data_IF_957497123792
#
_entry.id   IF_957497123792
#
_cell.length_a   1.000
_cell.length_b   1.000
_cell.length_c   1.000
_cell.angle_alpha   90.00
_cell.angle_beta   90.00
_cell.angle_gamma   90.00
#
_symmetry.space_group_name_H-M   'P 1'
#
loop_
_entity.id
_entity.type
_entity.pdbx_description
1 polymer ?
#
# COMPACT_ATOMS: atom_id res chain seq x y z
N UNK A 1 -11.05 0.97 -35.18
CA UNK A 1 -10.00 0.44 -34.74
C UNK A 1 -9.81 1.09 -33.47
N UNK A 2 -9.89 0.56 -32.21
CA UNK A 2 -10.43 0.60 -31.11
C UNK A 2 -8.41 -0.06 -30.62
N UNK A 3 -7.62 1.43 -30.13
CA UNK A 3 -6.54 1.33 -29.49
C UNK A 3 -6.30 0.87 -27.96
N UNK A 4 -5.98 -0.86 -27.46
CA UNK A 4 -5.91 -1.30 -26.52
C UNK A 4 -4.89 -0.91 -25.77
N UNK A 5 -4.85 -0.58 -24.63
CA UNK A 5 -3.60 0.11 -23.76
C UNK A 5 -2.58 -0.96 -23.40
N UNK A 6 -1.60 -0.78 -24.26
CA UNK A 6 -0.43 -1.66 -24.01
C UNK A 6 -0.11 -1.89 -22.35
N UNK A 7 -0.53 -1.19 -21.92
CA UNK A 7 -0.51 -1.16 -20.04
C UNK A 7 -1.67 -0.60 -19.77
N UNK A 8 -2.08 -0.39 -18.60
CA UNK A 8 -3.31 -0.19 -17.74
C UNK A 8 -2.62 -0.20 -16.39
N UNK A 9 -2.36 1.08 -15.52
CA UNK A 9 -2.33 0.99 -14.39
C UNK A 9 -3.53 1.95 -13.37
N UNK A 10 -3.77 0.70 -12.33
CA UNK A 10 -5.00 0.96 -11.36
C UNK A 10 -4.20 1.17 -9.93
N UNK A 11 -4.56 2.57 -9.44
CA UNK A 11 -4.12 2.93 -8.64
C UNK A 11 -5.30 3.28 -7.12
N UNK A 12 -5.33 2.75 -6.50
CA UNK A 12 -6.05 2.81 -4.85
C UNK A 12 -5.26 3.49 -3.60
N UNK A 13 -5.79 4.18 -2.64
CA UNK A 13 -5.31 4.54 -1.36
C UNK A 13 -6.18 3.93 -0.52
N UNK A 14 -5.85 3.00 0.79
CA UNK A 14 -6.70 3.00 1.79
C UNK A 14 -6.75 4.13 2.61
N UNK A 15 -8.71 4.17 2.49
CA UNK A 15 -9.49 4.81 3.26
C UNK A 15 -9.37 4.62 4.75
N UNK A 16 -8.77 5.55 5.51
CA UNK A 16 -8.78 5.45 6.85
C UNK A 16 -10.76 4.83 7.52
N UNK A 17 -11.30 5.58 7.15
CA UNK A 17 -12.91 6.06 7.26
C UNK A 17 -13.60 4.99 7.13
N UNK A 18 -13.65 4.07 5.78
CA UNK A 18 -14.27 2.82 6.06
C UNK A 18 -13.32 1.56 5.90
N UNK A 19 -13.84 1.16 7.58
CA UNK A 19 -13.03 0.32 7.98
C UNK A 19 -13.53 -0.94 8.88
N UNK A 20 -13.90 -2.01 8.89
CA UNK A 20 -14.33 -3.15 9.99
C UNK A 20 -13.21 -3.82 10.73
N UNK A 21 -13.78 -4.51 11.52
CA UNK A 21 -12.88 -5.59 11.95
C UNK A 21 -13.56 -6.89 12.02
N UNK A 22 -12.15 -7.60 11.07
CA UNK A 22 -11.87 -9.21 10.77
C UNK A 22 -12.01 -9.96 11.74
N UNK A 23 -12.70 -11.18 12.01
CA UNK A 23 -12.59 -12.29 12.96
C UNK A 23 -12.49 -13.79 12.18
N UNK A 24 -12.12 -14.05 11.07
CA UNK A 24 -11.15 -14.98 10.74
C UNK A 24 -10.85 -14.77 9.17
N UNK A 25 -10.21 -15.65 8.73
CA UNK A 25 -9.78 -15.98 7.24
C UNK A 25 -9.34 -17.43 6.99
N UNK A 26 -10.25 -17.47 5.87
CA UNK A 26 -10.08 -18.87 4.93
C UNK A 26 -9.58 -18.77 3.51
N UNK A 27 -8.58 -18.84 3.24
CA UNK A 27 -8.04 -19.05 1.72
C UNK A 27 -8.58 -17.56 1.62
N UNK A 28 -9.22 -16.46 0.81
CA UNK A 28 -9.76 -15.72 0.43
C UNK A 28 -10.91 -15.42 0.69
N UNK A 29 -11.56 -15.82 1.38
CA UNK A 29 -12.47 -15.61 2.56
C UNK A 29 -12.15 -14.80 3.64
N UNK A 30 -12.72 -13.48 3.90
CA UNK A 30 -12.58 -12.79 5.17
C UNK A 30 -13.80 -12.19 5.61
N UNK A 31 -13.88 -12.54 6.67
CA UNK A 31 -15.18 -12.42 7.32
C UNK A 31 -15.16 -11.57 8.46
N UNK A 32 -15.91 -10.70 8.11
CA UNK A 32 -16.21 -9.00 8.96
C UNK A 32 -17.38 -8.65 9.82
N UNK A 33 -17.09 -7.69 10.57
CA UNK A 33 -18.06 -7.72 11.39
C UNK A 33 -19.21 -7.06 10.61
N UNK A 34 -19.46 -6.46 9.50
CA UNK A 34 -20.06 -5.75 8.36
C UNK A 34 -19.58 -5.63 7.05
N UNK A 35 -19.74 -5.56 5.98
CA UNK A 35 -19.76 -5.33 4.73
C UNK A 35 -20.06 -3.99 4.46
N UNK A 36 -20.59 -3.07 5.01
CA UNK A 36 -21.28 -1.67 4.92
C UNK A 36 -20.15 -1.54 4.06
N UNK A 37 -20.27 -0.21 3.21
CA UNK A 37 -19.52 0.48 2.82
C UNK A 37 -18.64 -0.13 1.21
N UNK A 38 -18.38 -1.59 1.30
CA UNK A 38 -17.27 -2.35 0.66
C UNK A 38 -18.22 -2.85 -0.53
N UNK A 39 -17.66 -3.26 -2.09
CA UNK A 39 -18.52 -3.17 -3.04
C UNK A 39 -17.58 -3.90 -3.85
N UNK A 40 -18.17 -5.31 -4.82
CA UNK A 40 -17.29 -6.19 -5.91
C UNK A 40 -16.54 -4.95 -6.48
N UNK A 41 -15.02 -5.52 -6.80
CA UNK A 41 -14.45 -4.33 -7.79
C UNK A 41 -13.93 -3.39 -7.22
N UNK A 42 -13.27 -3.47 -5.20
CA UNK A 42 -13.16 -2.20 -4.82
C UNK A 42 -11.57 -3.15 -3.82
N UNK A 43 -10.52 -2.42 -4.23
CA UNK A 43 -9.24 -3.12 -3.48
C UNK A 43 -9.82 -3.08 -2.11
N UNK A 44 -8.87 -3.87 -1.23
CA UNK A 44 -8.97 -3.69 0.14
C UNK A 44 -7.35 -4.05 0.78
N UNK A 45 -7.42 -3.30 2.31
CA UNK A 45 -6.02 -3.26 2.66
C UNK A 45 -6.86 -4.25 3.98
N UNK A 46 -5.93 -5.51 3.97
CA UNK A 46 -6.32 -6.14 5.83
C UNK A 46 -4.96 -6.04 6.29
N UNK A 47 -4.72 -5.26 7.34
CA UNK A 47 -3.86 -5.06 8.42
C UNK A 47 -4.00 -6.05 9.19
N UNK A 48 -3.45 -6.97 9.97
CA UNK A 48 -3.39 -8.23 10.99
C UNK A 48 -2.89 -7.42 12.28
N UNK A 49 -3.08 -7.44 12.86
CA UNK A 49 -2.72 -7.04 14.41
C UNK A 49 -2.27 -5.14 14.63
N UNK A 50 -3.11 -4.30 14.24
CA UNK A 50 -2.77 -3.19 13.92
C UNK A 50 -1.94 -2.58 14.72
N UNK A 51 -2.02 -2.93 16.04
CA UNK A 51 -1.76 -2.36 17.32
C UNK A 51 0.07 -2.92 17.64
N UNK A 52 0.62 -3.82 16.97
CA UNK A 52 1.40 -4.61 17.80
C UNK A 52 2.52 -4.23 16.06
N UNK A 53 2.92 -5.62 15.58
CA UNK A 53 3.15 -6.23 14.42
C UNK A 53 2.75 -6.58 13.25
N UNK A 54 2.37 -5.61 12.49
CA UNK A 54 1.27 -5.13 11.75
C UNK A 54 1.48 -6.47 10.52
N UNK A 55 1.04 -7.02 9.45
CA UNK A 55 1.23 -7.66 8.23
C UNK A 55 0.07 -6.88 7.78
N UNK A 56 0.38 -6.38 6.27
CA UNK A 56 -0.61 -5.85 5.71
C UNK A 56 -0.60 -6.99 4.51
N UNK A 57 -1.77 -7.15 4.19
CA UNK A 57 -1.99 -7.73 2.76
C UNK A 57 -3.25 -6.69 2.11
N UNK A 58 -3.48 -6.91 0.86
CA UNK A 58 -4.07 -6.25 -0.17
C UNK A 58 -4.42 -7.77 -1.61
N UNK A 59 -5.51 -6.87 -2.10
CA UNK A 59 -6.43 -7.95 -2.88
C UNK A 59 -8.12 -6.85 -3.25
N UNK A 60 -8.46 -7.69 -4.30
CA UNK A 60 -9.65 -6.60 -4.75
C UNK A 60 -10.83 -8.17 -4.70
N UNK A 61 -12.08 -7.30 -4.16
CA UNK A 61 -13.43 -7.76 -3.91
C UNK A 61 -13.88 -8.57 -5.28
N UNK A 62 -14.24 -9.47 -5.16
CA UNK A 62 -14.97 -10.35 -6.40
C UNK A 62 -16.10 -10.60 -5.64
N UNK A 63 -16.27 -11.14 -4.58
CA UNK A 63 -17.41 -11.44 -4.16
C UNK A 63 -18.16 -11.06 -2.42
N UNK A 64 -19.46 -10.73 -2.15
CA UNK A 64 -19.87 -10.10 -0.86
C UNK A 64 -20.93 -11.04 -0.64
N UNK A 65 -21.31 -11.89 0.57
CA UNK A 65 -22.44 -13.18 0.93
C UNK A 65 -22.18 -12.41 2.34
N UNK A 66 -23.36 -11.08 2.52
CA UNK A 66 -23.45 -11.30 3.79
C UNK A 66 -21.95 -10.63 4.89
N UNK A 67 -21.77 -11.31 5.66
CA UNK A 67 -20.33 -11.16 6.05
C UNK A 67 -19.16 -11.27 5.75
N UNK A 68 -19.19 -11.96 4.45
CA UNK A 68 -18.23 -12.79 4.12
C UNK A 68 -17.97 -11.69 2.55
N UNK A 69 -16.58 -10.91 2.55
CA UNK A 69 -15.84 -10.84 1.81
C UNK A 69 -14.88 -11.50 0.66
N UNK A 70 -14.91 -11.75 -0.12
CA UNK A 70 -14.04 -12.69 -0.74
C UNK A 70 -13.18 -11.85 -2.07
N UNK A 71 -12.16 -11.91 -1.59
CA UNK A 71 -10.99 -11.29 -2.86
C UNK A 71 -10.49 -12.20 -3.75
N UNK A 72 -10.18 -11.66 -4.81
CA UNK A 72 -9.40 -12.64 -5.32
C UNK A 72 -8.22 -13.16 -4.96
N UNK A 73 -7.14 -12.38 -4.81
CA UNK A 73 -6.02 -13.17 -4.05
C UNK A 73 -5.36 -12.04 -2.33
N UNK A 74 -4.78 -12.46 -1.77
CA UNK A 74 -3.83 -11.84 -0.88
C UNK A 74 -2.71 -11.64 -1.08
N UNK A 75 -2.27 -10.58 -1.61
CA UNK A 75 -0.60 -10.12 -1.85
C UNK A 75 -0.38 -9.47 -0.37
N UNK A 76 1.02 -10.33 0.28
CA UNK A 76 1.06 -10.02 1.85
C UNK A 76 2.80 -9.83 1.76
N UNK A 77 3.15 -9.00 2.99
CA UNK A 77 4.71 -9.09 3.51
C UNK A 77 4.88 -10.09 4.17
N UNK A 78 3.81 -11.01 4.86
CA UNK A 78 4.32 -12.07 5.82
C UNK A 78 3.45 -13.21 5.72
N UNK A 79 3.70 -14.15 6.59
CA UNK A 79 2.09 -15.02 7.07
C UNK A 79 0.87 -14.32 7.91
N UNK A 80 -0.06 -14.53 6.86
CA UNK A 80 -1.53 -14.26 7.72
C UNK A 80 -2.00 -14.92 8.62
N UNK A 81 -2.14 -14.90 9.85
CA UNK A 81 -2.85 -15.33 11.18
C UNK A 81 -3.92 -14.47 11.59
N UNK A 82 -5.16 -14.41 11.29
CA UNK A 82 -5.92 -13.59 11.79
C UNK A 82 -6.39 -14.56 12.96
N UNK A 83 -6.89 -13.56 13.95
CA UNK A 83 -7.09 -14.34 15.23
C UNK A 83 -8.61 -13.73 15.58
N UNK A 84 -8.82 -12.50 15.05
CA UNK A 84 -9.81 -11.55 15.40
C UNK A 84 -9.58 -10.30 16.32
N UNK A 85 -8.40 -10.52 16.73
CA UNK A 85 -8.09 -9.23 17.41
C UNK A 85 -6.96 -7.96 16.67
N UNK A 86 -7.32 -7.37 17.41
CA UNK A 86 -6.88 -6.00 16.38
C UNK A 86 -6.60 -6.03 14.52
N UNK A 87 -6.95 -7.34 14.26
CA UNK A 87 -7.65 -7.41 12.89
C UNK A 87 -8.43 -6.35 12.25
N UNK A 88 -7.98 -5.39 10.97
CA UNK A 88 -8.96 -4.80 10.34
C UNK A 88 -9.06 -4.68 8.80
N UNK A 89 -9.90 -4.72 7.87
CA UNK A 89 -10.07 -4.69 6.86
C UNK A 89 -10.55 -3.09 6.14
N UNK A 90 -9.89 -2.33 5.95
CA UNK A 90 -9.80 -1.55 4.91
C UNK A 90 -10.30 -1.25 3.18
N UNK A 91 -10.92 -0.48 3.31
CA UNK A 91 -11.29 0.08 1.71
C UNK A 91 -10.33 0.78 1.19
N UNK A 92 -9.90 0.26 -0.02
CA UNK A 92 -8.89 1.35 -0.77
C UNK A 92 -9.73 1.65 -2.07
N UNK A 93 -10.14 3.16 -2.28
CA UNK A 93 -10.93 3.73 -3.31
C UNK A 93 -10.33 4.89 -3.34
N UNK A 94 -9.33 5.47 -2.33
CA UNK A 94 -9.05 7.01 -2.36
C UNK A 94 -7.75 7.67 -3.31
N UNK A 95 -7.62 8.49 -3.33
CA UNK A 95 -6.54 9.58 -4.42
C UNK A 95 -5.17 9.96 -3.68
N UNK A 96 -6.10 10.27 -2.25
CA UNK A 96 -4.91 11.05 -1.10
C UNK A 96 -4.30 10.43 -0.21
N UNK A 97 -3.23 10.48 0.47
CA UNK A 97 -2.71 9.89 1.80
C UNK A 97 -2.76 10.71 2.42
N UNK A 98 -3.50 10.83 3.55
CA UNK A 98 -3.29 11.98 4.70
C UNK A 98 -2.50 11.35 5.55
N UNK A 99 -1.38 11.63 6.64
CA UNK A 99 -1.11 11.60 7.17
C UNK A 99 -1.14 13.02 8.40
N UNK A 100 -2.49 12.72 8.51
CA UNK A 100 -3.39 13.63 9.47
C UNK A 100 -3.13 13.10 10.52
N UNK A 101 -2.70 13.91 11.62
CA UNK A 101 -2.07 13.55 13.64
C UNK A 101 -1.27 12.68 14.06
N UNK A 102 0.03 12.76 13.09
CA UNK A 102 0.90 12.19 13.53
C UNK A 102 1.65 12.30 15.05
N UNK A 103 1.30 11.43 15.57
CA UNK A 103 1.59 10.99 16.84
C UNK A 103 3.26 10.88 17.51
N UNK A 104 3.69 10.89 18.29
CA UNK A 104 5.27 11.62 18.87
C UNK A 104 5.79 9.80 19.05
N UNK A 105 4.46 8.90 19.61
CA UNK A 105 4.99 7.56 19.91
C UNK A 105 4.75 6.21 18.98
N UNK A 106 4.01 6.74 18.13
CA UNK A 106 3.60 5.79 16.70
C UNK A 106 4.66 6.08 15.82
N UNK A 107 4.38 5.02 14.79
CA UNK A 107 4.52 4.54 13.20
C UNK A 107 3.16 4.86 12.93
N UNK A 108 2.72 5.75 12.13
CA UNK A 108 1.83 5.96 10.94
C UNK A 108 1.63 5.14 9.56
N UNK A 109 1.13 4.32 9.43
CA UNK A 109 1.17 3.46 7.94
C UNK A 109 -0.33 3.66 7.34
N UNK A 110 -0.01 4.00 6.07
CA UNK A 110 -0.72 3.70 4.79
C UNK A 110 -0.41 3.36 4.07
N UNK A 111 -1.71 2.70 3.49
CA UNK A 111 -1.20 1.70 2.22
C UNK A 111 -1.81 2.07 0.40
N UNK A 112 -1.02 2.30 -0.33
CA UNK A 112 -0.88 2.36 -1.66
C UNK A 112 -0.92 1.47 -2.86
N UNK A 113 -2.27 0.31 -2.99
CA UNK A 113 -2.58 -0.64 -3.73
C UNK A 113 -2.46 -0.04 -5.22
N UNK A 114 -2.06 -1.16 -5.82
CA UNK A 114 -1.96 -1.36 -7.61
C UNK A 114 -2.19 -2.40 -7.90
N UNK A 115 -2.93 -2.39 -9.59
CA UNK A 115 -2.82 -3.41 -10.06
C UNK A 115 -1.98 -2.74 -11.21
N UNK A 116 -1.31 -3.37 -12.05
CA UNK A 116 -1.13 -3.39 -13.60
C UNK A 116 -1.59 -4.44 -14.19
N UNK A 117 -2.84 -4.21 -15.51
CA UNK A 117 -2.71 -4.59 -16.75
C UNK A 117 -1.64 -4.82 -17.68
N UNK A 118 -0.83 -6.00 -18.15
CA UNK A 118 0.07 -5.51 -19.37
C UNK A 118 -0.15 -6.55 -20.59
N UNK A 119 -0.41 -6.00 -22.28
CA UNK A 119 -0.27 -7.02 -22.94
C UNK A 119 1.36 -6.79 -23.31
N UNK A 120 2.42 -7.31 -22.56
CA UNK A 120 3.31 -7.53 -22.93
C UNK A 120 3.71 -8.85 -22.80
N UNK A 121 5.08 -9.76 -23.44
CA UNK A 121 5.06 -10.68 -22.90
C UNK A 121 6.37 -10.99 -21.54
N UNK A 122 6.83 -9.61 -21.54
CA UNK A 122 8.37 -9.34 -20.65
C UNK A 122 8.30 -8.68 -19.79
N UNK A 123 6.51 -8.89 -19.00
CA UNK A 123 6.45 -7.97 -17.91
C UNK A 123 6.15 -7.05 -17.69
N UNK A 124 6.42 -5.86 -16.62
CA UNK A 124 6.42 -4.48 -16.16
C UNK A 124 7.45 -4.36 -14.91
N UNK A 125 7.59 -3.33 -14.64
CA UNK A 125 8.43 -2.41 -13.70
C UNK A 125 7.45 -1.25 -13.07
N UNK A 126 7.31 -1.44 -12.01
CA UNK A 126 6.49 -0.53 -11.29
C UNK A 126 7.37 0.29 -10.45
N UNK A 127 7.38 1.90 -11.10
CA UNK A 127 8.15 3.14 -10.07
C UNK A 127 7.24 4.13 -9.43
N UNK A 128 7.91 4.65 -7.90
CA UNK A 128 7.59 5.45 -7.22
C UNK A 128 8.47 6.71 -7.14
N UNK A 129 8.07 7.96 -7.39
CA UNK A 129 8.29 9.12 -6.99
C UNK A 129 7.79 10.04 -6.25
N UNK A 130 8.54 11.09 -5.89
CA UNK A 130 7.39 12.10 -4.99
C UNK A 130 7.56 13.40 -5.96
N UNK A 131 6.68 14.40 -5.66
CA UNK A 131 6.95 16.12 -5.98
C UNK A 131 8.00 16.67 -5.22
N UNK A 132 8.20 16.47 -3.77
CA UNK A 132 8.69 17.28 -2.57
C UNK A 132 8.74 16.24 -1.44
N UNK A 133 9.42 16.42 -0.28
CA UNK A 133 9.56 16.16 0.78
C UNK A 133 7.75 15.95 1.34
N UNK A 134 7.13 15.20 1.96
CA UNK A 134 6.59 15.40 2.94
C UNK A 134 5.89 16.56 4.06
N UNK A 135 5.31 17.50 4.21
CA UNK A 135 5.21 18.84 4.52
C UNK A 135 3.91 19.54 4.95
N UNK A 136 4.10 20.46 5.59
CA UNK A 136 2.96 21.20 6.56
C UNK A 136 2.98 22.69 6.27
N UNK A 137 2.94 23.20 5.19
CA UNK A 137 3.24 24.53 5.18
C UNK A 137 4.80 24.92 5.39
N UNK A 138 5.70 25.42 6.17
CA UNK A 138 6.98 25.54 6.21
C UNK A 138 7.92 24.31 6.79
N UNK A 139 6.79 23.49 7.18
CA UNK A 139 7.45 22.24 7.86
C UNK A 139 7.80 20.90 7.15
N UNK A 140 8.56 19.83 7.14
CA UNK A 140 8.75 18.87 6.34
C UNK A 140 9.41 17.87 7.48
N UNK A 141 8.78 16.58 6.59
CA UNK A 141 8.98 15.08 7.12
C UNK A 141 10.32 14.73 6.63
N UNK A 142 11.53 14.61 7.21
CA UNK A 142 12.53 14.42 6.07
C UNK A 142 12.70 12.66 5.64
N UNK A 143 13.61 12.07 5.25
CA UNK A 143 13.55 11.13 4.35
C UNK A 143 14.05 9.72 5.63
N UNK A 144 13.48 8.96 5.56
CA UNK A 144 13.99 7.71 6.38
C UNK A 144 15.43 7.34 5.62
N UNK A 145 16.80 7.42 6.75
CA UNK A 145 17.90 7.07 6.16
C UNK A 145 18.83 5.97 6.84
N UNK A 146 18.51 5.21 7.66
CA UNK A 146 18.55 4.18 8.37
C UNK A 146 18.02 2.84 8.26
N UNK A 147 16.76 2.89 7.20
CA UNK A 147 16.31 1.82 7.00
C UNK A 147 15.37 1.48 8.05
N UNK A 148 14.88 2.19 8.75
CA UNK A 148 13.41 1.94 9.43
C UNK A 148 12.48 3.19 10.08
N UNK A 149 11.52 3.58 9.24
CA UNK A 149 10.48 4.69 10.16
C UNK A 149 10.59 4.33 11.69
N UNK A 150 10.90 5.01 12.45
CA UNK A 150 11.03 4.80 14.03
C UNK A 150 9.93 6.18 15.03
N UNK A 151 9.11 5.40 15.79
CA UNK A 151 8.87 6.35 16.31
C UNK A 151 9.47 7.14 17.33
N UNK A 152 8.89 8.47 16.97
CA UNK A 152 9.89 9.79 18.03
C UNK A 152 10.94 10.44 17.03
N UNK A 153 11.09 10.03 15.84
CA UNK A 153 11.92 10.31 14.47
C UNK A 153 10.97 11.08 13.98
N UNK A 154 11.40 12.21 13.44
CA UNK A 154 10.79 12.89 12.16
C UNK A 154 11.27 12.25 10.83
N UNK A 155 10.75 11.18 10.53
CA UNK A 155 10.80 10.41 9.15
C UNK A 155 9.72 9.93 8.31
N UNK A 156 10.01 10.01 7.44
CA UNK A 156 8.95 9.49 6.12
C UNK A 156 9.84 8.88 5.35
N UNK A 157 9.00 7.23 4.93
CA UNK A 157 9.79 6.43 3.69
C UNK A 157 8.30 5.23 3.70
N UNK A 158 8.58 4.63 2.77
CA UNK A 158 8.46 3.74 1.98
C UNK A 158 9.00 1.95 2.36
N UNK A 159 7.77 1.20 2.15
CA UNK A 159 8.08 -0.58 1.45
C UNK A 159 7.25 -0.96 1.03
N UNK A 160 7.74 -1.36 -0.67
CA UNK A 160 7.46 -2.46 -0.81
C UNK A 160 6.54 -3.62 -0.32
N UNK A 161 5.73 -4.29 -0.94
CA UNK A 161 5.07 -6.08 -1.16
C UNK A 161 5.88 -7.06 -1.73
N UNK A 162 6.79 -6.43 -2.73
CA UNK A 162 7.70 -6.86 -3.37
C UNK A 162 8.79 -7.32 -2.84
N UNK A 163 9.24 -8.37 -2.75
CA UNK A 163 10.27 -9.07 -2.02
C UNK A 163 11.32 -9.26 -2.91
N UNK A 164 11.72 -9.08 -4.06
CA UNK A 164 12.93 -9.62 -5.04
C UNK A 164 13.49 -8.47 -5.38
N UNK A 165 13.04 -6.91 -5.50
CA UNK A 165 14.05 -6.34 -5.98
C UNK A 165 15.18 -5.74 -5.85
N UNK A 166 16.38 -6.49 -7.08
CA UNK A 166 17.16 -6.05 -7.17
C UNK A 166 17.86 -4.83 -7.41
N UNK A 167 17.20 -3.96 -7.84
CA UNK A 167 18.05 -2.17 -7.79
C UNK A 167 17.06 -1.13 -6.97
N UNK A 168 16.80 -1.25 -5.85
CA UNK A 168 16.35 -0.94 -5.20
C UNK A 168 16.01 -1.56 -3.71
N UNK A 169 16.17 -0.79 -2.60
CA UNK A 169 15.50 -1.70 -1.05
C UNK A 169 14.23 -1.53 -0.50
N UNK A 170 13.24 -1.25 -1.19
CA UNK A 170 12.01 -1.40 -0.93
C UNK A 170 11.61 -2.52 -0.60
N UNK A 171 12.31 -3.72 -0.82
CA UNK A 171 12.38 -5.17 -0.63
C UNK A 171 12.57 -4.75 0.97
N UNK A 172 13.85 -4.91 1.55
CA UNK A 172 14.09 -5.05 2.73
C UNK A 172 14.65 -4.05 3.91
N UNK A 173 13.92 -3.22 3.60
CA UNK A 173 13.97 -1.80 4.25
C UNK A 173 12.96 -0.74 4.27
N UNK A 174 12.62 -0.15 4.88
CA UNK A 174 11.84 1.20 4.65
C UNK A 174 12.88 2.18 3.78
N UNK A 175 12.75 2.50 2.33
CA UNK A 175 13.43 3.29 1.67
C UNK A 175 13.24 5.21 2.01
N UNK A 176 13.64 5.62 1.42
CA UNK A 176 13.10 7.21 1.14
C UNK A 176 12.75 7.07 -0.46
N UNK A 177 11.71 7.86 -0.15
CA UNK A 177 11.28 8.41 -1.59
C UNK A 177 11.69 9.61 -2.02
N UNK A 178 11.99 9.68 -3.36
CA UNK A 178 12.77 10.90 -4.08
C UNK A 178 11.97 11.17 -5.35
N UNK A 179 12.63 12.49 -6.05
CA UNK A 179 12.09 13.06 -7.06
C UNK A 179 12.45 12.44 -8.25
N UNK A 180 13.44 11.03 -7.71
CA UNK A 180 13.74 10.24 -9.09
C UNK A 180 12.76 9.04 -9.17
N UNK A 181 12.27 8.34 -10.35
CA UNK A 181 12.01 7.32 -9.97
C UNK A 181 12.45 6.35 -9.81
N UNK A 182 12.16 5.44 -8.22
CA UNK A 182 12.66 4.51 -7.81
C UNK A 182 11.80 3.25 -8.00
N UNK A 183 12.58 2.45 -8.11
CA UNK A 183 11.75 0.37 -8.49
C UNK A 183 11.09 0.34 -7.40
N UNK A 184 9.66 0.00 -7.44
CA UNK A 184 8.89 -0.43 -6.56
C UNK A 184 8.53 -1.71 -6.62
N UNK A 185 8.05 -2.55 -7.85
CA UNK A 185 8.00 -3.53 -8.17
C UNK A 185 8.82 -4.54 -9.22
N UNK A 186 8.79 -5.27 -9.72
CA UNK A 186 8.90 -6.12 -10.74
C UNK A 186 8.59 -7.24 -10.86
N UNK A 187 7.76 -7.63 -12.28
CA UNK A 187 6.84 -8.72 -12.97
C UNK A 187 7.55 -9.28 -14.10
N UNK A 188 8.63 -10.42 -14.17
CA UNK A 188 9.07 -10.67 -14.98
C UNK A 188 7.88 -11.94 -16.02
N UNK A 189 8.20 -11.67 -17.11
CA UNK A 189 7.47 -12.53 -18.21
C UNK A 189 7.79 -13.65 -18.01
N UNK A 190 6.48 -14.93 -18.35
CA UNK A 190 6.65 -16.30 -18.21
C UNK A 190 5.73 -17.08 -18.12
N UNK A 191 4.56 -16.35 -17.68
CA UNK A 191 2.71 -17.24 -17.79
C UNK A 191 1.74 -15.71 -17.97
N UNK A 192 1.08 -16.38 -18.94
CA UNK A 192 0.23 -15.91 -19.80
C UNK A 192 -0.81 -14.70 -18.24
N UNK A 193 0.09 -13.87 -17.44
CA UNK A 193 -1.26 -13.21 -16.61
C UNK A 193 -0.89 -11.71 -16.71
N UNK A 194 -2.00 -11.70 -17.41
CA UNK A 194 -1.75 -10.00 -18.00
C UNK A 194 -1.88 -8.92 -16.83
N UNK A 195 -2.20 -9.49 -15.86
CA UNK A 195 -2.84 -8.55 -14.42
C UNK A 195 -2.10 -9.06 -13.04
N UNK A 196 -0.97 -8.10 -12.53
CA UNK A 196 -0.60 -8.54 -11.28
C UNK A 196 -0.79 -7.23 -10.00
N UNK A 197 -0.62 -7.39 -8.82
CA UNK A 197 -1.02 -6.63 -8.06
C UNK A 197 -0.12 -6.35 -7.04
N UNK A 198 -0.20 -5.26 -6.69
CA UNK A 198 0.82 -5.40 -5.13
C UNK A 198 0.61 -3.95 -4.49
N UNK A 199 1.27 -4.07 -3.65
CA UNK A 199 1.64 -2.13 -2.81
C UNK A 199 2.56 -1.92 -2.67
N UNK A 200 2.55 -0.54 -1.68
CA UNK A 200 3.34 0.51 -1.60
C UNK A 200 3.19 1.18 0.30
N UNK A 201 3.31 0.13 1.14
CA UNK A 201 3.28 0.80 2.67
C UNK A 201 4.26 1.78 2.89
N UNK A 202 3.81 3.17 2.83
CA UNK A 202 4.55 4.39 3.30
C UNK A 202 4.08 4.35 4.97
N UNK A 203 4.99 5.08 5.40
CA UNK A 203 5.33 5.22 6.85
C UNK A 203 5.55 6.39 7.38
N UNK A 204 5.22 7.03 8.36
CA UNK A 204 5.42 8.36 8.54
C UNK A 204 5.66 8.16 10.61
N UNK A 205 6.98 8.99 10.91
CA UNK A 205 6.99 9.45 12.51
C UNK A 205 7.33 10.68 12.41
N UNK A 206 6.72 11.47 13.72
CA UNK A 206 7.13 12.99 14.19
C UNK A 206 8.06 12.23 15.24
N UNK A 207 8.68 13.33 15.67
CA UNK A 207 9.54 13.77 17.09
C UNK A 207 8.57 14.68 17.55
N UNK A 208 9.06 15.04 18.91
CA UNK A 208 8.44 15.92 20.00
C UNK A 208 8.00 17.98 19.31
N UNK A 209 9.50 18.11 18.06
CA UNK A 209 9.89 18.68 18.27
C UNK A 209 9.29 19.65 16.86
N UNK A 210 8.84 18.66 15.61
CA UNK A 210 8.14 18.91 14.44
C UNK A 210 6.57 19.41 15.07
N UNK A 211 6.13 20.05 13.90
CA UNK A 211 5.02 20.62 14.25
C UNK A 211 3.97 19.87 14.13
N UNK A 212 3.03 19.71 14.74
CA UNK A 212 1.48 19.41 14.42
C UNK A 212 0.67 19.90 13.73
N UNK A 213 0.45 18.85 12.16
CA UNK A 213 0.04 19.48 11.22
C UNK A 213 -0.79 18.41 9.79
N UNK A 214 -1.34 18.70 8.97
CA UNK A 214 -2.21 18.14 8.13
C UNK A 214 -0.43 18.26 6.90
N UNK A 215 0.14 16.66 6.75
CA UNK A 215 1.40 16.34 6.15
C UNK A 215 1.22 15.99 4.80
N UNK A 216 1.34 16.49 3.65
CA UNK A 216 0.82 16.41 2.39
C UNK A 216 2.13 16.37 1.23
N UNK A 217 2.08 15.66 0.22
CA UNK A 217 3.00 15.28 -1.37
C UNK A 217 2.71 14.83 -1.94
N UNK A 218 2.94 15.23 -3.12
CA UNK A 218 1.94 14.23 -4.28
C UNK A 218 3.28 13.06 -5.05
N UNK A 219 2.42 11.70 -4.83
CA UNK A 219 3.39 10.62 -4.72
C UNK A 219 2.86 10.25 -6.50
N UNK A 220 3.66 9.71 -7.09
CA UNK A 220 3.50 9.08 -8.78
C UNK A 220 4.15 7.97 -8.36
N UNK A 221 2.82 6.95 -9.31
CA UNK A 221 3.07 5.80 -9.58
C UNK A 221 3.00 5.57 -10.35
N UNK A 222 4.25 4.91 -11.62
CA UNK A 222 4.16 4.42 -12.67
C UNK A 222 4.71 3.17 -13.11
N UNK A 223 3.64 2.56 -14.49
CA UNK A 223 3.50 0.99 -14.94
C UNK A 223 4.84 1.58 -15.73
N UNK A 224 5.42 0.79 -16.21
CA UNK A 224 6.31 0.51 -17.40
C UNK A 224 6.22 -0.84 -18.50
N UNK A 225 5.83 -0.88 -18.97
CA UNK A 225 5.99 -2.11 -19.64
C UNK A 225 8.00 -2.48 -20.04
N UNK A 226 8.07 -3.85 -20.03
CA UNK A 226 9.62 -4.13 -20.57
C UNK A 226 9.76 -4.96 -22.10
N UNK A 227 10.40 -4.42 -22.39
CA UNK A 227 10.72 -5.03 -23.78
C UNK A 227 11.71 -6.10 -24.31
#
# INVERSE_FOLDING_TARGET
MVFDPVVALDVAVQETDVSVSISSLAGTDITVSSASGFSVGNFVVLIQNVSSTPVTATGEITAIAGSVITVDQLVSNGSLSIDGVDDVLYRAAGTSVGFDGLLTDSVTRRTIVWNVSVDVRNGFVVYLAEDANLSSGAFSITDVADGEVTAGSTEFGARSSDTTLASSTFDTQDAPITTALQQVATVSGGSATFNAKGYVELKAARDGTAQQGTYENNLYLVASPTY
#
